data_IF_005775224602
#
_entry.id   IF_005775224602
#
_cell.length_a   1.000
_cell.length_b   1.000
_cell.length_c   1.000
_cell.angle_alpha   90.00
_cell.angle_beta   90.00
_cell.angle_gamma   90.00
#
_symmetry.space_group_name_H-M   'P 1'
#
loop_
_entity.id
_entity.type
_entity.pdbx_description
1 polymer ?
#
# COMPACT_ATOMS: atom_id res chain seq x y z
N UNK A 1 -52.25 9.73 21.96
CA UNK A 1 -51.83 9.64 21.09
C UNK A 1 -51.40 10.19 20.05
N UNK A 2 -50.09 9.84 19.45
CA UNK A 2 -49.04 10.76 18.23
C UNK A 2 -48.53 12.25 18.41
N UNK A 3 -47.16 11.56 18.18
CA UNK A 3 -46.76 12.72 17.67
C UNK A 3 -44.95 12.05 17.27
N UNK A 4 -44.94 11.36 16.24
CA UNK A 4 -43.24 11.50 15.21
C UNK A 4 -42.70 12.31 16.35
N UNK A 5 -41.16 12.05 16.55
CA UNK A 5 -40.06 12.87 16.51
C UNK A 5 -39.38 12.20 15.54
N UNK A 6 -39.17 12.85 14.42
CA UNK A 6 -38.19 12.34 12.88
C UNK A 6 -37.06 12.74 13.82
N UNK A 7 -36.06 11.66 14.04
CA UNK A 7 -34.93 11.79 14.30
C UNK A 7 -34.41 12.17 13.04
N UNK A 8 -34.24 13.16 12.25
CA UNK A 8 -33.36 14.63 11.69
C UNK A 8 -31.62 14.10 11.99
N UNK A 9 -30.94 13.19 11.68
CA UNK A 9 -29.33 12.99 12.01
C UNK A 9 -28.95 13.85 11.29
N UNK A 10 -28.70 15.16 12.06
CA UNK A 10 -27.61 16.48 12.23
C UNK A 10 -26.38 16.02 11.04
N UNK A 11 -26.18 16.28 10.24
CA UNK A 11 -24.97 15.73 9.31
C UNK A 11 -23.51 16.32 9.31
N UNK A 12 -23.70 17.22 10.57
CA UNK A 12 -22.28 17.76 10.88
C UNK A 12 -21.43 17.60 11.90
N UNK A 13 -22.31 16.41 12.24
CA UNK A 13 -20.54 15.49 13.20
C UNK A 13 -20.14 14.30 12.52
N UNK A 14 -19.42 14.68 11.46
CA UNK A 14 -18.19 13.41 10.93
C UNK A 14 -17.58 13.16 12.06
N UNK A 15 -17.26 12.70 13.17
CA UNK A 15 -16.70 12.20 14.09
C UNK A 15 -15.60 11.81 13.31
N UNK A 16 -14.14 12.32 13.19
CA UNK A 16 -12.68 11.70 12.57
C UNK A 16 -12.59 10.55 13.97
N UNK A 17 -13.06 9.44 13.01
CA UNK A 17 -12.82 8.26 14.11
C UNK A 17 -11.23 7.94 13.92
N UNK A 18 -10.45 8.00 15.09
CA UNK A 18 -9.36 7.69 15.50
C UNK A 18 -8.69 6.60 14.94
N UNK A 19 -7.95 6.36 14.48
CA UNK A 19 -7.60 4.99 13.66
C UNK A 19 -6.67 4.47 14.96
N UNK A 20 -7.25 3.14 15.62
CA UNK A 20 -6.51 2.96 16.82
C UNK A 20 -6.13 1.77 16.40
N UNK A 21 -4.87 1.06 16.15
CA UNK A 21 -3.86 0.15 15.93
C UNK A 21 -3.53 -0.95 17.19
N UNK A 22 -4.14 -1.69 16.89
CA UNK A 22 -3.89 -2.64 17.63
C UNK A 22 -3.12 -4.03 17.02
N UNK A 23 -2.29 -4.80 18.13
CA UNK A 23 -1.61 -6.17 17.58
C UNK A 23 0.12 -5.92 17.42
N UNK A 24 0.25 -5.87 16.42
CA UNK A 24 2.00 -6.28 15.68
C UNK A 24 1.91 -5.07 14.74
N UNK A 25 2.91 -4.32 15.15
CA UNK A 25 3.00 -3.31 14.03
C UNK A 25 4.75 -2.85 13.63
N UNK A 26 5.33 -2.35 12.76
CA UNK A 26 6.73 -1.70 12.89
C UNK A 26 6.25 -0.35 13.13
N UNK A 27 7.38 0.32 13.76
CA UNK A 27 7.84 1.95 13.90
C UNK A 27 8.96 1.91 13.49
N UNK A 28 8.87 3.11 12.10
CA UNK A 28 10.04 3.54 11.33
C UNK A 28 9.50 5.28 10.50
N UNK A 29 10.91 5.65 11.30
CA UNK A 29 10.97 7.32 11.21
C UNK A 29 9.36 8.01 11.42
N UNK A 30 8.90 7.69 12.70
CA UNK A 30 7.87 8.02 13.54
C UNK A 30 6.82 7.63 13.05
N UNK A 31 6.10 7.13 11.98
CA UNK A 31 5.51 5.98 10.65
C UNK A 31 5.57 4.64 11.65
N UNK A 32 3.66 4.71 11.50
CA UNK A 32 3.58 3.12 11.71
C UNK A 32 2.62 2.29 10.83
N UNK A 33 3.46 1.44 10.58
CA UNK A 33 3.04 0.55 9.46
C UNK A 33 2.65 -1.04 9.93
N UNK A 34 1.23 -1.26 9.79
CA UNK A 34 0.60 -2.80 10.21
C UNK A 34 1.45 -3.58 9.81
N UNK A 35 1.08 -4.46 10.13
CA UNK A 35 1.78 -5.96 9.68
C UNK A 35 1.34 -6.90 8.14
N UNK A 36 0.09 -6.35 8.35
CA UNK A 36 -0.70 -6.47 6.69
C UNK A 36 -0.55 -5.94 6.31
N UNK A 37 -0.31 -4.47 6.10
CA UNK A 37 -0.09 -3.69 4.97
C UNK A 37 1.96 -3.65 4.91
N UNK A 38 2.86 -4.35 5.19
CA UNK A 38 4.29 -4.57 5.35
C UNK A 38 4.51 -4.93 3.86
N UNK A 39 3.88 -5.80 2.99
CA UNK A 39 4.13 -5.98 2.14
C UNK A 39 4.05 -5.32 0.64
N UNK A 40 3.41 -4.18 1.22
CA UNK A 40 3.07 -3.32 0.14
C UNK A 40 4.43 -1.94 0.61
N UNK A 41 5.06 -2.12 1.47
CA UNK A 41 6.39 -1.41 1.65
C UNK A 41 7.77 -2.39 1.15
N UNK A 42 8.52 -1.30 0.88
CA UNK A 42 10.19 -1.45 0.85
C UNK A 42 11.03 -2.49 1.98
N UNK A 43 10.98 -3.29 1.64
CA UNK A 43 12.07 -3.88 3.27
C UNK A 43 13.53 -3.60 3.80
N UNK A 44 13.69 -2.78 2.66
CA UNK A 44 15.34 -2.24 2.91
C UNK A 44 15.01 -0.37 3.71
N UNK A 45 13.80 0.03 2.96
CA UNK A 45 14.23 1.69 2.81
C UNK A 45 12.36 1.80 3.57
N UNK A 46 11.90 0.70 3.70
CA UNK A 46 10.25 1.22 4.61
C UNK A 46 9.19 1.83 3.21
N UNK A 47 10.03 2.66 2.58
CA UNK A 47 8.87 3.32 1.86
C UNK A 47 7.75 2.71 0.64
N UNK A 48 6.60 2.93 0.51
CA UNK A 48 5.76 2.22 -0.01
C UNK A 48 5.83 1.79 -1.29
N UNK A 49 5.70 0.71 -2.28
CA UNK A 49 5.90 0.17 -3.18
C UNK A 49 5.19 0.81 -4.19
N UNK A 50 6.25 1.08 -5.70
CA UNK A 50 5.20 1.87 -6.91
C UNK A 50 4.87 0.66 -8.15
N UNK A 51 3.95 0.83 -8.06
CA UNK A 51 3.08 -0.33 -9.33
C UNK A 51 4.15 0.19 -10.92
N UNK A 52 4.30 -0.47 -11.96
CA UNK A 52 4.88 -0.77 -12.99
C UNK A 52 4.03 -1.34 -13.97
N UNK A 53 3.15 -0.56 -14.85
CA UNK A 53 2.24 -1.36 -15.74
C UNK A 53 2.78 -1.66 -16.74
N UNK A 54 4.00 -1.79 -17.51
CA UNK A 54 4.55 -1.72 -18.63
C UNK A 54 5.21 -3.51 -18.11
N UNK A 55 5.85 -3.58 -17.15
CA UNK A 55 6.37 -5.00 -16.41
C UNK A 55 5.65 -5.84 -15.17
N UNK A 56 4.47 -5.39 -15.31
CA UNK A 56 3.22 -5.86 -14.40
C UNK A 56 3.80 -6.00 -12.76
N UNK A 57 5.11 -5.22 -12.18
CA UNK A 57 5.74 -5.25 -11.14
C UNK A 57 5.88 -4.24 -10.32
N UNK A 58 5.93 -4.64 -9.15
CA UNK A 58 5.98 -3.97 -7.74
C UNK A 58 7.16 -3.18 -7.79
N UNK A 59 7.74 -2.29 -7.36
CA UNK A 59 9.21 -1.57 -7.06
C UNK A 59 9.09 -0.58 -6.46
N UNK A 60 10.28 -0.41 -5.88
CA UNK A 60 10.69 1.19 -4.74
C UNK A 60 10.91 1.87 -5.68
N UNK A 61 11.16 3.04 -5.82
CA UNK A 61 11.29 4.28 -6.36
C UNK A 61 12.73 4.73 -5.62
N UNK A 62 12.70 5.02 -4.28
CA UNK A 62 13.96 5.68 -3.51
C UNK A 62 14.99 4.82 -3.82
N UNK A 63 14.87 2.96 -3.55
CA UNK A 63 15.98 1.94 -3.89
C UNK A 63 16.19 2.05 -5.21
N UNK A 64 15.49 2.47 -6.30
CA UNK A 64 15.50 1.92 -8.02
C UNK A 64 16.14 0.69 -7.98
N UNK A 65 14.69 -0.09 -7.62
CA UNK A 65 14.87 -1.74 -7.34
C UNK A 65 13.58 -2.10 -7.52
N UNK A 66 13.75 -3.49 -7.93
CA UNK A 66 12.37 -4.15 -8.26
C UNK A 66 12.08 -5.24 -6.85
N UNK A 67 10.99 -5.26 -6.34
CA UNK A 67 10.17 -6.08 -5.22
C UNK A 67 9.67 -7.57 -5.65
N UNK A 68 9.48 -7.48 -6.32
CA UNK A 68 9.11 -8.98 -7.44
C UNK A 68 10.25 -9.33 -7.92
N UNK A 69 10.12 -10.58 -7.71
CA UNK A 69 11.09 -11.31 -8.74
C UNK A 69 10.71 -12.13 -10.04
N UNK A 70 11.37 -11.84 -10.85
CA UNK A 70 10.64 -12.12 -12.55
C UNK A 70 10.18 -13.38 -12.21
N UNK A 71 9.04 -13.92 -13.23
CA UNK A 71 8.29 -15.09 -13.14
C UNK A 71 9.37 -16.68 -13.57
N UNK A 72 8.77 -17.75 -13.52
CA UNK A 72 9.70 -18.61 -13.86
C UNK A 72 9.29 -18.94 -15.22
N UNK A 73 8.59 -18.46 -16.17
CA UNK A 73 8.42 -18.39 -17.40
C UNK A 73 9.56 -18.01 -18.47
N UNK A 74 10.41 -18.54 -19.23
CA UNK A 74 11.27 -17.90 -19.68
C UNK A 74 10.97 -17.50 -20.99
N UNK A 75 10.04 -17.58 -21.18
CA UNK A 75 9.17 -16.80 -22.41
C UNK A 75 7.99 -15.94 -21.98
N UNK A 76 7.68 -15.41 -20.75
CA UNK A 76 7.55 -14.09 -20.14
C UNK A 76 8.08 -12.58 -21.05
N UNK A 77 7.31 -12.25 -22.01
CA UNK A 77 6.92 -10.77 -22.63
C UNK A 77 7.44 -9.87 -21.40
N UNK A 78 7.08 -9.23 -20.76
CA UNK A 78 6.91 -8.96 -19.45
C UNK A 78 8.34 -9.06 -18.82
N UNK A 79 8.83 -9.80 -18.53
CA UNK A 79 9.85 -10.30 -17.76
C UNK A 79 11.28 -10.66 -18.77
N UNK A 80 11.06 -11.37 -20.11
CA UNK A 80 12.80 -11.11 -20.57
C UNK A 80 12.83 -9.66 -21.28
N UNK A 81 12.07 -8.56 -21.36
CA UNK A 81 12.36 -7.18 -22.01
C UNK A 81 12.93 -6.36 -20.14
N UNK A 82 12.18 -6.80 -19.06
CA UNK A 82 12.26 -5.92 -17.68
C UNK A 82 14.01 -5.56 -17.74
N UNK A 83 14.07 -4.02 -17.43
CA UNK A 83 15.33 -3.83 -17.26
C UNK A 83 15.87 -4.13 -15.91
N UNK A 84 16.82 -4.49 -15.80
CA UNK A 84 17.48 -4.75 -14.55
C UNK A 84 17.06 -3.44 -13.41
N UNK A 85 16.96 -2.45 -13.58
CA UNK A 85 16.39 -1.26 -12.50
C UNK A 85 15.46 -0.73 -13.57
N UNK A 86 13.68 -0.23 -12.58
CA UNK A 86 12.76 0.32 -13.24
C UNK A 86 13.24 1.80 -13.71
N UNK A 87 13.63 2.69 -12.76
CA UNK A 87 14.06 4.04 -13.69
C UNK A 87 14.71 4.17 -14.41
N UNK A 88 15.33 3.11 -15.17
CA UNK A 88 16.74 3.56 -16.14
C UNK A 88 16.08 4.01 -17.37
#
# INVERSE_FOLDING_TARGET
MGKTMMLFLDPKVRKHKKKQIEGTFLLVDDRVIAIDELMDYCNDCFEPLSYHKEFDACYCEPCNAWREEACTDPTCEYCELRPKRPLS
#
